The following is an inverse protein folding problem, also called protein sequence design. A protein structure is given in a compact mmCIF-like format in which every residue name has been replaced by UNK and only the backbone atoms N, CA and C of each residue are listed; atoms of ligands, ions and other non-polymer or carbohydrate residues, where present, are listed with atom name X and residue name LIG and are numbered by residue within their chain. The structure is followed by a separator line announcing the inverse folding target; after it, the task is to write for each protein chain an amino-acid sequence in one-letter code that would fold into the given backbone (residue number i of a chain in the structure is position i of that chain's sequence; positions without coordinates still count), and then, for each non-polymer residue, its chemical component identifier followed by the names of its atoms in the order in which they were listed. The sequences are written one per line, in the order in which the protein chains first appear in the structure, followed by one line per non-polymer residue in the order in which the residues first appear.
data_IF_235336207594
#
_entry.id   IF_235336207594
#
_cell.length_a   1.000
_cell.length_b   1.000
_cell.length_c   1.000
_cell.angle_alpha   90.00
_cell.angle_beta   90.00
_cell.angle_gamma   90.00
#
_symmetry.space_group_name_H-M   'P 1'
#
loop_
_entity.id
_entity.type
_entity.pdbx_description
1 polymer ?
#
# COMPACT_ATOMS: atom_id res chain seq x y z
N UNK A 1 -20.86 14.83 -11.28
CA UNK A 1 -20.92 13.56 -10.90
C UNK A 1 -21.81 13.14 -11.61
N UNK A 2 -22.61 13.12 -12.51
CA UNK A 2 -23.09 12.62 -13.43
C UNK A 2 -22.25 11.69 -14.35
N UNK A 3 -21.53 11.89 -14.52
CA UNK A 3 -20.31 11.79 -15.74
C UNK A 3 -19.54 10.71 -14.91
N UNK A 4 -19.04 10.77 -13.53
CA UNK A 4 -18.11 10.04 -12.96
C UNK A 4 -18.98 8.51 -12.12
N UNK A 5 -20.76 8.57 -12.20
CA UNK A 5 -21.11 7.30 -12.14
C UNK A 5 -21.43 6.65 -13.73
N UNK A 6 -21.58 7.25 -14.53
CA UNK A 6 -22.38 6.94 -15.79
C UNK A 6 -22.36 5.62 -16.45
N UNK A 7 -20.65 4.95 -16.27
CA UNK A 7 -20.05 4.07 -16.72
C UNK A 7 -20.12 2.90 -15.09
N UNK A 8 -20.15 3.76 -13.85
CA UNK A 8 -19.46 2.88 -12.67
C UNK A 8 -20.34 1.50 -12.76
N UNK A 9 -20.01 0.05 -11.84
CA UNK A 9 -20.67 -0.80 -12.22
C UNK A 9 -21.29 -0.88 -10.50
N UNK A 10 -22.50 -1.63 -10.35
CA UNK A 10 -23.47 -1.50 -8.88
C UNK A 10 -22.29 -1.47 -7.82
N UNK A 11 -21.68 -2.64 -7.77
CA UNK A 11 -20.64 -2.94 -6.39
C UNK A 11 -20.01 -1.35 -6.09
N UNK A 12 -18.77 -1.06 -6.82
CA UNK A 12 -18.16 0.85 -6.74
C UNK A 12 -19.44 1.71 -6.32
N UNK A 13 -20.62 1.52 -6.07
CA UNK A 13 -21.66 2.45 -6.33
C UNK A 13 -22.11 1.28 -4.61
N UNK A 14 -22.14 0.94 -4.62
CA UNK A 14 -22.90 0.53 -3.45
C UNK A 14 -21.31 0.66 -2.24
N UNK A 15 -19.75 0.51 -2.67
CA UNK A 15 -18.95 0.90 -2.08
C UNK A 15 -19.19 2.15 -1.52
N UNK A 16 -18.99 3.28 -2.34
CA UNK A 16 -19.07 4.42 -2.61
C UNK A 16 -20.32 5.28 -1.11
N UNK A 17 -21.33 4.70 -1.35
CA UNK A 17 -22.48 4.85 -0.46
C UNK A 17 -21.51 4.79 0.80
N UNK A 18 -21.28 2.77 1.21
CA UNK A 18 -20.95 2.39 2.16
C UNK A 18 -19.86 3.53 2.99
N UNK A 19 -19.02 3.98 1.72
CA UNK A 19 -17.86 4.85 2.03
C UNK A 19 -18.42 6.45 2.79
N UNK A 20 -18.81 7.22 2.18
CA UNK A 20 -20.08 8.32 2.65
C UNK A 20 -20.60 7.84 3.77
N UNK A 21 -21.37 7.01 4.03
CA UNK A 21 -21.93 6.53 5.82
C UNK A 21 -20.87 6.47 6.31
N UNK A 22 -19.61 5.89 6.52
CA UNK A 22 -19.06 5.09 7.05
C UNK A 22 -18.15 7.15 7.54
N UNK A 23 -17.70 7.62 6.64
CA UNK A 23 -17.09 9.09 6.69
C UNK A 23 -18.74 9.97 7.31
N UNK A 24 -19.75 9.52 7.59
CA UNK A 24 -20.64 10.39 8.04
C UNK A 24 -20.88 12.09 7.29
N UNK A 25 -20.39 11.24 5.82
CA UNK A 25 -20.80 12.38 4.51
C UNK A 25 -22.15 13.12 4.43
N UNK A 26 -22.96 13.93 4.22
CA UNK A 26 -24.48 14.32 3.60
C UNK A 26 -23.97 14.74 2.51
N UNK A 27 -24.96 14.82 1.33
CA UNK A 27 -25.63 15.48 0.37
C UNK A 27 -26.39 17.03 0.79
N UNK A 28 -26.41 17.39 -0.56
CA UNK A 28 -27.49 18.68 -0.26
C UNK A 28 -28.98 17.55 -0.32
N UNK A 29 -29.11 16.55 -0.03
CA UNK A 29 -30.38 15.53 0.90
C UNK A 29 -30.06 15.26 2.10
N UNK A 30 -29.01 15.50 3.05
CA UNK A 30 -28.58 15.12 3.86
C UNK A 30 -28.16 13.65 3.92
N UNK A 31 -27.84 12.85 4.82
CA UNK A 31 -27.08 11.53 4.88
C UNK A 31 -28.00 10.49 4.13
N UNK A 32 -27.25 9.52 3.79
CA UNK A 32 -28.62 8.02 3.18
C UNK A 32 -29.56 8.24 3.85
N UNK A 33 -29.95 8.27 5.07
CA UNK A 33 -31.00 7.65 5.50
C UNK A 33 -31.76 8.66 5.50
N UNK A 34 -31.77 9.77 5.65
CA UNK A 34 -32.36 11.03 5.29
C UNK A 34 -32.93 10.93 3.78
N UNK A 35 -32.17 11.20 2.60
CA UNK A 35 -32.34 10.75 1.40
C UNK A 35 -33.01 9.58 1.52
N UNK A 36 -33.14 8.56 2.11
CA UNK A 36 -34.00 7.80 1.78
C UNK A 36 -35.50 7.95 2.07
N UNK A 37 -35.15 8.11 3.05
CA UNK A 37 -36.76 8.95 3.65
C UNK A 37 -38.02 9.65 2.62
N UNK A 38 -37.09 10.74 2.15
CA UNK A 38 -37.79 11.47 0.82
C UNK A 38 -37.59 10.72 -0.52
N UNK A 39 -36.63 10.11 -0.92
CA UNK A 39 -36.61 9.52 -2.28
C UNK A 39 -37.18 8.49 -2.30
N UNK A 40 -37.39 7.58 -1.49
CA UNK A 40 -38.23 6.15 -1.96
C UNK A 40 -39.28 5.67 -0.71
N UNK A 41 -40.52 6.45 -0.88
CA UNK A 41 -41.36 6.46 -0.02
C UNK A 41 -42.22 5.00 0.39
N UNK A 42 -41.57 4.05 -0.41
CA UNK A 42 -42.02 2.59 -0.47
C UNK A 42 -41.62 1.86 0.62
N UNK A 43 -39.69 1.82 0.68
CA UNK A 43 -39.10 1.60 1.81
C UNK A 43 -38.56 2.28 3.02
N UNK A 44 -38.20 3.54 2.09
CA UNK A 44 -37.68 4.67 3.13
C UNK A 44 -36.23 3.81 3.86
N UNK A 45 -36.16 4.35 5.31
CA UNK A 45 -34.82 4.42 5.86
C UNK A 45 -34.95 3.11 6.65
N UNK A 46 -36.10 2.09 6.42
CA UNK A 46 -35.90 0.86 6.41
C UNK A 46 -35.62 -0.45 6.30
N UNK A 47 -34.89 -0.34 4.85
CA UNK A 47 -33.88 -0.64 3.82
C UNK A 47 -32.81 0.19 3.74
N UNK A 48 -31.83 0.32 4.98
CA UNK A 48 -30.81 1.66 4.25
C UNK A 48 -29.75 0.39 4.18
N UNK A 49 -29.60 -0.67 3.74
CA UNK A 49 -28.20 -1.07 3.34
C UNK A 49 -28.26 -0.92 1.79
N UNK A 50 -26.75 -0.08 1.24
CA UNK A 50 -26.82 0.25 0.31
C UNK A 50 -26.76 -1.13 -0.73
N UNK A 51 -26.30 -2.35 -0.10
CA UNK A 51 -26.09 -3.57 -1.32
C UNK A 51 -27.33 -3.91 -1.83
N UNK A 52 -28.32 -3.71 -1.01
CA UNK A 52 -30.03 -3.71 -1.52
C UNK A 52 -30.46 -3.05 -2.12
N UNK A 53 -29.98 -2.02 -2.54
CA UNK A 53 -30.88 -0.80 -3.57
C UNK A 53 -30.47 -0.88 -4.96
N UNK A 54 -31.21 -0.55 -5.65
CA UNK A 54 -30.87 -0.38 -7.14
C UNK A 54 -29.96 0.51 -7.27
N UNK A 55 -29.37 0.31 -8.52
CA UNK A 55 -28.62 1.34 -8.96
C UNK A 55 -28.84 3.00 -9.24
N UNK A 56 -29.77 3.05 -9.58
CA UNK A 56 -30.72 4.41 -9.75
C UNK A 56 -30.78 5.26 -8.32
N UNK A 57 -31.03 4.22 -7.41
CA UNK A 57 -31.15 4.56 -6.09
C UNK A 57 -29.89 5.27 -5.63
N UNK A 58 -28.82 4.47 -5.51
CA UNK A 58 -27.24 4.51 -5.56
C UNK A 58 -26.94 6.01 -5.87
N UNK A 59 -27.05 5.92 -7.58
CA UNK A 59 -26.29 6.69 -8.02
C UNK A 59 -27.33 8.07 -7.53
N UNK A 60 -28.39 8.03 -7.64
CA UNK A 60 -29.65 9.64 -7.38
C UNK A 60 -28.62 10.22 -6.22
N UNK A 61 -28.43 9.40 -5.14
CA UNK A 61 -27.87 10.06 -3.61
C UNK A 61 -26.44 10.37 -3.75
N UNK A 62 -25.70 9.70 -4.83
CA UNK A 62 -24.41 10.43 -5.08
C UNK A 62 -24.36 11.64 -5.65
N UNK A 63 -25.48 11.55 -6.68
CA UNK A 63 -25.36 12.59 -7.48
C UNK A 63 -25.72 14.27 -6.48
N UNK A 64 -26.56 13.82 -5.20
CA UNK A 64 -26.52 14.89 -4.21
C UNK A 64 -25.30 15.76 -3.84
N UNK A 65 -24.18 14.75 -4.02
CA UNK A 65 -22.84 15.46 -3.34
C UNK A 65 -22.39 16.47 -4.94
N UNK A 66 -21.88 18.10 -4.35
CA UNK A 66 -21.78 19.29 -5.12
C UNK A 66 -20.48 19.21 -4.97
N UNK A 67 -19.79 19.15 -3.46
CA UNK A 67 -18.85 19.97 -2.85
C UNK A 67 -17.63 19.32 -3.65
N UNK A 68 -16.41 19.93 -4.19
CA UNK A 68 -15.37 19.58 -4.54
C UNK A 68 -14.52 18.20 -4.08
N UNK A 69 -14.42 18.54 -2.89
CA UNK A 69 -13.84 17.16 -1.73
C UNK A 69 -14.43 16.12 -2.10
N UNK A 70 -15.71 15.94 -1.94
CA UNK A 70 -16.49 14.91 -2.27
C UNK A 70 -16.46 14.58 -3.23
N UNK A 71 -16.28 15.22 -4.08
CA UNK A 71 -16.36 14.86 -6.01
C UNK A 71 -14.53 13.75 -5.98
N UNK A 72 -13.90 14.88 -5.39
CA UNK A 72 -12.32 14.62 -5.03
C UNK A 72 -11.88 13.36 -4.74
N UNK A 73 -12.43 12.98 -3.19
CA UNK A 73 -12.83 11.67 -2.55
C UNK A 73 -13.56 10.69 -3.52
N UNK A 74 -14.91 10.74 -4.31
CA UNK A 74 -15.42 9.79 -5.17
C UNK A 74 -14.68 9.05 -6.55
N UNK A 75 -13.84 10.53 -6.96
CA UNK A 75 -12.81 9.94 -7.72
C UNK A 75 -12.11 8.82 -7.63
N UNK A 76 -11.12 9.38 -6.52
CA UNK A 76 -10.27 8.48 -5.86
C UNK A 76 -11.19 6.96 -5.53
N UNK A 77 -11.76 7.04 -4.70
CA UNK A 77 -12.34 5.44 -4.84
C UNK A 77 -12.45 4.72 -6.45
N UNK A 78 -13.46 5.23 -7.38
CA UNK A 78 -13.28 4.78 -9.11
C UNK A 78 -11.98 4.28 -9.01
N UNK A 79 -10.73 5.19 -8.56
CA UNK A 79 -9.54 5.02 -9.21
C UNK A 79 -9.13 3.68 -8.84
N UNK A 80 -9.45 3.78 -7.49
CA UNK A 80 -8.91 2.27 -6.66
C UNK A 80 -9.49 1.14 -7.51
N UNK A 81 -10.64 1.14 -7.57
CA UNK A 81 -11.60 0.03 -8.42
C UNK A 81 -11.11 -0.40 -9.60
N UNK A 82 -10.43 0.90 -10.28
CA UNK A 82 -10.03 0.77 -11.58
C UNK A 82 -8.45 0.00 -11.43
N UNK A 83 -7.96 0.30 -10.57
CA UNK A 83 -6.33 -0.67 -10.65
C UNK A 83 -6.53 -1.92 -10.03
N UNK A 84 -7.36 -1.93 -9.67
CA UNK A 84 -7.81 -3.52 -8.67
C UNK A 84 -8.62 -3.94 -9.77
N UNK A 85 -9.00 -3.59 -10.62
CA UNK A 85 -9.67 -4.50 -12.16
C UNK A 85 -8.66 -4.76 -13.07
N UNK A 86 -7.65 -4.04 -13.60
CA UNK A 86 -6.45 -4.13 -14.02
C UNK A 86 -5.67 -5.14 -13.55
N UNK A 87 -5.41 -5.20 -12.41
CA UNK A 87 -4.76 -6.35 -11.43
C UNK A 87 -5.29 -7.53 -12.37
N UNK A 88 -6.16 -8.10 -11.94
CA UNK A 88 -7.28 -8.75 -11.83
C UNK A 88 -7.63 -9.37 -13.25
N UNK A 89 -7.51 -7.87 -14.04
CA UNK A 89 -7.21 -8.55 -15.77
C UNK A 89 -5.77 -8.93 -15.88
N UNK A 90 -4.82 -8.39 -15.84
CA UNK A 90 -3.72 -8.72 -16.03
C UNK A 90 -3.12 -10.28 -15.29
N UNK A 91 -3.70 -11.01 -13.98
CA UNK A 91 -3.74 -12.08 -13.73
C UNK A 91 -4.28 -13.25 -14.64
N UNK A 92 -5.11 -12.81 -15.29
CA UNK A 92 -6.17 -13.65 -15.88
C UNK A 92 -5.30 -13.51 -17.53
N UNK A 93 -4.71 -12.97 -18.00
CA UNK A 93 -3.97 -13.05 -19.24
C UNK A 93 -2.46 -13.31 -18.71
N UNK A 94 -1.87 -15.11 -19.17
CA UNK A 94 -0.87 -15.56 -19.35
C UNK A 94 -0.75 -15.35 -20.70
N UNK A 95 0.24 -14.47 -21.17
CA UNK A 95 0.82 -14.92 -22.66
C UNK A 95 1.56 -16.18 -22.40
N UNK A 96 1.52 -16.46 -23.92
CA UNK A 96 2.58 -17.69 -24.29
C UNK A 96 3.89 -17.08 -24.68
N UNK A 97 4.06 -15.92 -24.41
CA UNK A 97 5.33 -15.05 -24.23
C UNK A 97 5.12 -14.29 -23.25
N UNK A 98 5.51 -14.43 -22.20
CA UNK A 98 5.61 -13.84 -21.35
C UNK A 98 6.88 -12.99 -20.96
N UNK A 99 7.37 -12.11 -20.66
CA UNK A 99 8.79 -11.66 -20.02
C UNK A 99 8.92 -11.91 -18.84
N UNK A 100 10.24 -12.02 -18.77
CA UNK A 100 10.78 -12.55 -17.04
C UNK A 100 10.13 -11.41 -16.06
N UNK A 101 9.96 -9.83 -16.58
CA UNK A 101 9.30 -8.76 -15.61
C UNK A 101 8.24 -9.14 -15.60
N UNK A 102 7.13 -9.27 -16.35
CA UNK A 102 5.36 -9.55 -16.37
C UNK A 102 5.49 -10.70 -15.71
N UNK A 103 6.40 -11.93 -15.76
CA UNK A 103 5.86 -13.16 -14.77
C UNK A 103 6.44 -12.56 -13.32
N UNK A 104 7.32 -11.92 -13.05
CA UNK A 104 7.72 -11.84 -11.59
C UNK A 104 6.70 -10.46 -10.85
N UNK A 105 5.81 -9.78 -11.99
CA UNK A 105 4.86 -9.21 -11.04
C UNK A 105 3.58 -9.92 -11.11
N UNK A 106 3.36 -11.12 -12.14
CA UNK A 106 2.55 -12.15 -12.02
C UNK A 106 2.29 -12.65 -10.93
N UNK A 107 3.20 -13.72 -10.77
CA UNK A 107 3.81 -14.20 -9.57
C UNK A 107 3.48 -14.08 -7.66
N UNK A 108 4.43 -12.11 -8.34
CA UNK A 108 3.84 -11.70 -6.89
C UNK A 108 2.49 -11.33 -6.77
N UNK A 109 1.76 -11.31 -7.84
CA UNK A 109 -0.14 -10.66 -7.48
C UNK A 109 -0.52 -11.83 -7.17
N UNK A 110 0.02 -13.45 -7.83
CA UNK A 110 -0.81 -14.41 -7.35
C UNK A 110 -0.15 -14.80 -5.79
N UNK A 111 0.50 -14.35 -5.35
CA UNK A 111 0.63 -14.92 -3.81
C UNK A 111 -0.27 -14.71 -3.03
N UNK A 112 -0.85 -15.57 -2.18
CA UNK A 112 -2.02 -15.58 -1.09
C UNK A 112 -1.67 -14.37 -0.10
N UNK A 113 -0.25 -14.22 0.26
CA UNK A 113 -0.33 -12.91 1.16
C UNK A 113 -0.66 -11.72 0.41
N UNK A 114 -0.79 -11.44 -1.12
CA UNK A 114 -0.34 -10.10 -1.37
C UNK A 114 -1.61 -9.46 -1.11
N UNK A 115 -2.82 -9.99 -1.39
CA UNK A 115 -4.07 -9.13 -1.07
C UNK A 115 -4.38 -8.57 0.18
N UNK A 116 -3.59 -9.23 1.43
CA UNK A 116 -3.65 -8.82 2.47
C UNK A 116 -2.21 -7.25 2.59
N UNK A 117 -1.16 -7.79 2.08
CA UNK A 117 0.20 -6.96 2.70
C UNK A 117 -0.37 -5.84 1.47
N UNK A 118 -0.87 -5.70 0.37
CA UNK A 118 -1.18 -5.00 -0.60
C UNK A 118 -2.41 -4.20 0.03
N UNK A 119 -3.21 -4.32 1.20
CA UNK A 119 -4.44 -3.53 1.26
C UNK A 119 -4.22 -2.55 2.15
N UNK A 120 -4.17 -1.33 1.32
CA UNK A 120 -4.14 -0.44 1.46
C UNK A 120 -5.49 0.42 1.40
N UNK A 121 -5.60 1.55 2.87
CA UNK A 121 -6.29 2.75 2.28
C UNK A 121 -6.45 3.54 2.00
N UNK A 122 -6.25 3.14 0.56
CA UNK A 122 -5.77 3.87 -0.39
C UNK A 122 -6.84 5.68 -1.32
N UNK A 123 -8.09 5.47 -0.05
CA UNK A 123 -8.95 6.13 -0.44
C UNK A 123 -9.10 7.54 0.61
N UNK A 124 -7.88 7.46 1.72
CA UNK A 124 -7.84 8.14 2.27
C UNK A 124 -6.80 9.24 2.25
N UNK A 125 -7.11 10.98 2.50
CA UNK A 125 -6.44 12.13 2.07
C UNK A 125 -5.66 11.55 2.10
N UNK A 126 -4.70 11.46 2.62
CA UNK A 126 -3.01 11.51 3.18
C UNK A 126 -2.44 10.46 1.96
N UNK A 127 -3.44 9.40 1.33
CA UNK A 127 -2.78 8.69 0.63
C UNK A 127 -2.51 9.30 -1.42
N UNK A 128 -1.64 8.76 -2.04
CA UNK A 128 -1.75 8.72 -3.51
C UNK A 128 -1.92 8.25 -4.40
N UNK A 129 -3.12 8.15 -5.01
CA UNK A 129 -3.41 7.06 -5.90
C UNK A 129 -2.90 7.48 -7.34
N UNK A 130 -1.92 6.60 -7.97
CA UNK A 130 -1.24 7.03 -9.16
C UNK A 130 -2.66 6.51 -10.03
N UNK A 131 -3.02 6.98 -11.15
CA UNK A 131 -3.69 6.54 -12.70
C UNK A 131 -2.36 5.88 -13.45
N UNK A 132 -2.61 4.25 -13.39
CA UNK A 132 -1.81 4.12 -14.27
C UNK A 132 -2.26 4.10 -15.75
N UNK A 133 -1.47 4.81 -16.45
CA UNK A 133 -1.69 5.41 -17.64
C UNK A 133 -2.22 4.32 -18.93
N UNK A 134 -2.50 4.48 -20.13
CA UNK A 134 -2.89 3.56 -20.98
C UNK A 134 -2.65 2.02 -20.85
N UNK A 135 -3.49 1.08 -20.67
CA UNK A 135 -3.48 -0.33 -20.36
C UNK A 135 -2.24 -0.80 -21.51
N UNK A 136 -2.55 -0.60 -22.67
CA UNK A 136 -1.63 -0.83 -23.53
C UNK A 136 -0.01 -0.68 -23.52
N UNK A 137 0.13 0.23 -22.81
CA UNK A 137 1.46 0.47 -22.92
C UNK A 137 2.36 -0.11 -21.39
N UNK A 138 1.39 0.54 -20.41
CA UNK A 138 1.87 -0.23 -18.67
C UNK A 138 2.21 -1.97 -18.99
N UNK A 139 0.99 -2.28 -19.68
CA UNK A 139 1.07 -4.24 -20.17
C UNK A 139 1.99 -4.69 -20.66
N UNK A 140 3.18 -3.61 -21.54
CA UNK A 140 4.25 -4.09 -22.38
C UNK A 140 5.15 -3.52 -21.77
N UNK A 141 5.14 -2.60 -20.80
CA UNK A 141 6.17 -1.71 -20.03
C UNK A 141 7.53 -3.16 -19.65
N UNK A 142 8.66 -3.55 -19.70
CA UNK A 142 9.55 -4.05 -18.97
C UNK A 142 10.61 -3.14 -18.07
N UNK A 143 10.51 -1.73 -17.93
CA UNK A 143 10.98 -1.18 -17.54
C UNK A 143 10.87 -1.09 -15.79
N UNK A 144 11.88 -0.67 -15.36
CA UNK A 144 12.04 -1.54 -13.88
C UNK A 144 12.26 -0.44 -13.00
N UNK A 145 12.23 0.11 -11.54
CA UNK A 145 12.85 0.73 -11.00
C UNK A 145 12.14 -0.43 -9.36
N UNK A 146 13.74 -0.51 -8.92
CA UNK A 146 13.53 -0.61 -6.92
C UNK A 146 13.21 0.44 -6.43
N UNK A 147 12.31 0.47 -5.61
CA UNK A 147 12.28 1.12 -4.33
C UNK A 147 12.03 0.66 -3.21
N UNK A 148 13.04 1.24 -2.12
CA UNK A 148 13.40 0.85 -0.59
C UNK A 148 13.37 2.13 0.43
N UNK A 149 13.16 1.97 1.74
CA UNK A 149 13.30 3.26 2.14
C UNK A 149 13.58 2.42 3.74
N UNK A 150 14.36 3.59 4.20
CA UNK A 150 14.08 3.62 6.28
C UNK A 150 13.35 4.34 6.70
N UNK A 151 12.43 3.45 7.87
CA UNK A 151 11.70 4.05 8.58
C UNK A 151 12.09 3.98 9.76
N UNK A 152 11.90 5.26 10.69
CA UNK A 152 12.08 4.63 12.49
C UNK A 152 10.93 4.92 13.09
N UNK A 153 10.99 3.87 14.39
CA UNK A 153 9.85 4.47 15.07
C UNK A 153 9.45 5.48 16.32
N UNK A 154 8.38 6.26 15.83
CA UNK A 154 8.26 7.71 16.52
C UNK A 154 7.83 6.86 18.24
N UNK A 155 7.34 7.77 18.67
CA UNK A 155 7.18 8.34 20.34
C UNK A 155 5.51 7.77 20.38
N UNK A 156 4.71 8.00 18.96
CA UNK A 156 3.29 7.62 19.24
C UNK A 156 3.13 6.50 18.78
N UNK A 157 4.23 5.55 18.83
CA UNK A 157 4.38 4.06 17.82
C UNK A 157 4.25 4.01 16.39
N UNK A 158 3.98 4.80 15.55
CA UNK A 158 4.03 5.50 14.10
C UNK A 158 5.52 4.59 13.70
N UNK A 159 5.57 4.74 12.23
CA UNK A 159 6.70 4.63 11.61
C UNK A 159 6.37 5.41 10.97
N UNK A 160 7.53 6.27 10.97
CA UNK A 160 7.85 8.01 10.49
C UNK A 160 9.10 7.57 9.39
N UNK A 161 9.01 8.11 7.84
CA UNK A 161 10.11 7.74 6.64
C UNK A 161 10.88 8.54 7.19
N UNK A 162 11.94 8.47 7.44
CA UNK A 162 13.34 9.16 7.18
C UNK A 162 13.97 9.16 5.65
N UNK A 163 14.28 8.18 5.06
CA UNK A 163 15.02 8.02 3.77
C UNK A 163 13.97 6.76 2.42
N UNK A 164 14.24 7.72 1.47
CA UNK A 164 13.89 6.46 0.41
C UNK A 164 14.86 6.40 -0.69
N UNK A 165 15.26 5.41 -1.61
CA UNK A 165 16.21 5.51 -2.76
C UNK A 165 15.07 4.43 -3.67
N UNK A 166 15.12 5.08 -4.67
CA UNK A 166 15.04 4.48 -5.95
C UNK A 166 15.78 4.03 -6.90
N UNK A 167 15.87 3.03 -7.53
CA UNK A 167 17.15 2.77 -8.41
C UNK A 167 17.23 2.02 -9.93
N UNK A 168 17.10 2.21 -10.79
CA UNK A 168 17.02 2.09 -11.90
C UNK A 168 17.66 1.06 -12.20
N UNK A 169 17.22 0.08 -13.74
CA UNK A 169 18.02 -0.76 -14.02
C UNK A 169 19.88 -1.41 -13.97
N UNK A 170 19.89 0.40 -14.27
CA UNK A 170 22.01 0.19 -14.26
C UNK A 170 22.38 0.30 -12.85
N UNK A 171 21.24 0.23 -11.77
CA UNK A 171 21.91 0.33 -10.38
C UNK A 171 22.29 1.88 -10.21
N UNK A 172 21.83 2.90 -10.96
CA UNK A 172 21.68 4.21 -10.99
C UNK A 172 20.74 4.80 -10.05
N UNK A 173 21.33 5.29 -8.32
CA UNK A 173 20.33 5.97 -7.79
C UNK A 173 19.48 7.28 -8.11
N UNK A 174 18.55 7.80 -7.23
CA UNK A 174 18.07 9.32 -8.14
C UNK A 174 18.60 10.21 -7.66
N UNK A 175 20.02 9.39 -6.94
CA UNK A 175 21.17 10.82 -6.63
C UNK A 175 22.06 10.73 -7.07
N UNK A 176 22.08 9.56 -8.49
CA UNK A 176 23.42 9.56 -9.01
C UNK A 176 24.34 8.85 -8.15
N UNK A 177 24.44 8.06 -7.23
CA UNK A 177 25.65 7.83 -7.02
C UNK A 177 25.56 6.23 -7.28
N UNK A 178 26.61 5.52 -7.92
CA UNK A 178 27.28 4.21 -7.89
C UNK A 178 27.11 3.67 -7.49
N UNK A 179 25.99 2.55 -7.12
CA UNK A 179 25.73 1.03 -6.26
C UNK A 179 26.66 0.12 -6.85
N UNK A 180 27.26 -0.60 -5.80
CA UNK A 180 27.73 -1.84 -6.04
C UNK A 180 26.84 -2.89 -5.38
N UNK A 181 26.97 -3.53 -6.78
CA UNK A 181 26.42 -5.04 -6.75
C UNK A 181 27.06 -6.01 -5.71
N UNK A 182 26.89 -6.79 -4.96
CA UNK A 182 27.72 -7.76 -4.11
C UNK A 182 26.78 -8.94 -3.87
N UNK A 183 27.50 -9.93 -4.37
CA UNK A 183 26.66 -11.09 -4.62
C UNK A 183 27.05 -12.05 -3.34
N UNK A 184 26.33 -13.09 -2.69
CA UNK A 184 26.36 -13.76 -1.15
C UNK A 184 25.83 -15.10 -1.59
N UNK A 185 26.27 -16.17 -0.95
CA UNK A 185 25.50 -17.32 -0.85
C UNK A 185 24.89 -17.51 0.20
N UNK A 186 23.82 -17.96 0.31
CA UNK A 186 23.02 -18.23 1.55
C UNK A 186 23.87 -19.83 1.69
N UNK A 187 23.48 -20.43 3.06
CA UNK A 187 23.61 -21.70 4.06
C UNK A 187 22.50 -22.85 3.08
N UNK A 188 21.56 -22.40 2.44
CA UNK A 188 21.18 -23.39 1.63
C UNK A 188 21.17 -23.54 0.48
N UNK A 189 22.82 -23.15 -0.08
CA UNK A 189 23.05 -22.92 -1.40
C UNK A 189 22.41 -22.30 -2.42
N UNK A 190 21.82 -21.12 -1.94
CA UNK A 190 20.92 -20.27 -2.92
C UNK A 190 21.75 -19.21 -2.80
N UNK A 191 22.52 -18.68 -4.05
CA UNK A 191 22.86 -17.10 -4.34
C UNK A 191 21.59 -15.99 -4.21
N UNK A 192 22.31 -14.85 -3.80
CA UNK A 192 21.34 -13.56 -3.35
C UNK A 192 22.56 -12.53 -4.22
N UNK A 193 21.43 -11.49 -4.72
CA UNK A 193 22.56 -9.72 -4.71
C UNK A 193 21.50 -8.76 -3.80
N UNK A 194 22.58 -8.44 -3.53
CA UNK A 194 22.40 -6.77 -2.45
C UNK A 194 22.90 -5.81 -3.10
N UNK A 195 22.45 -4.62 -3.62
CA UNK A 195 23.23 -3.29 -3.66
C UNK A 195 23.29 -2.39 -2.93
N UNK A 196 24.88 -2.37 -2.37
CA UNK A 196 24.68 -1.78 -1.74
C UNK A 196 25.84 -0.33 -1.88
N UNK A 197 25.53 1.06 -1.50
CA UNK A 197 25.79 2.44 -1.53
C UNK A 197 26.34 2.74 -0.50
N UNK A 198 27.49 3.58 -0.54
CA UNK A 198 28.24 4.12 0.51
C UNK A 198 27.20 5.95 1.02
N UNK A 199 26.77 5.24 2.36
CA UNK A 199 26.21 6.86 2.74
C UNK A 199 26.97 7.51 3.46
N UNK A 200 27.11 8.82 2.54
CA UNK A 200 27.93 9.72 3.11
C UNK A 200 26.59 10.66 3.84
N UNK A 201 26.48 11.30 4.97
CA UNK A 201 25.59 11.92 5.62
C UNK A 201 26.04 13.59 4.86
N UNK A 202 25.26 13.52 3.54
CA UNK A 202 25.78 14.96 3.46
C UNK A 202 24.01 15.36 3.24
N UNK A 203 23.22 15.91 4.76
CA UNK A 203 22.57 16.73 4.91
C UNK A 203 22.85 17.97 3.85
N UNK A 204 22.88 18.62 2.99
CA UNK A 204 22.77 19.67 2.01
C UNK A 204 20.83 19.50 1.79
N UNK A 205 20.08 20.73 2.48
CA UNK A 205 18.84 20.67 2.09
C UNK A 205 19.07 22.23 0.96
N UNK A 206 19.41 21.52 -0.35
CA UNK A 206 19.27 22.18 -1.29
C UNK A 206 18.35 22.27 -2.53
N UNK A 207 17.52 23.17 -1.97
CA UNK A 207 16.63 23.60 -3.24
C UNK A 207 16.20 22.55 -4.42
N UNK A 208 14.84 22.41 -4.94
CA UNK A 208 14.25 22.30 -5.75
C UNK A 208 14.71 23.11 -6.82
N UNK A 209 15.54 22.87 -7.93
CA UNK A 209 15.66 23.97 -9.05
C UNK A 209 15.47 23.61 -10.43
N UNK A 210 14.32 24.06 -10.78
CA UNK A 210 14.03 24.34 -12.12
C UNK A 210 14.67 24.57 -12.83
N UNK A 211 15.17 23.87 -14.18
CA UNK A 211 16.33 23.71 -15.33
C UNK A 211 15.77 25.31 -15.76
N UNK A 212 16.63 25.84 -15.93
CA UNK A 212 16.78 26.70 -17.45
C UNK A 212 18.01 27.61 -17.53
N UNK A 213 18.78 27.75 -18.58
CA UNK A 213 20.22 27.84 -18.80
C UNK A 213 21.01 29.29 -18.84
N UNK A 214 22.00 29.26 -18.94
CA UNK A 214 23.29 29.93 -19.68
C UNK A 214 24.30 30.42 -18.92
N UNK A 215 25.26 30.06 -19.71
CA UNK A 215 26.92 30.62 -19.38
C UNK A 215 26.93 32.29 -18.93
N UNK A 216 28.43 31.99 -17.76
CA UNK A 216 30.05 32.78 -18.59
C UNK A 216 30.48 32.47 -17.47
N UNK A 217 31.67 32.50 -17.33
CA UNK A 217 33.65 32.52 -17.31
C UNK A 217 33.99 32.82 -16.10
N UNK A 218 34.97 32.14 -15.16
CA UNK A 218 35.90 32.94 -14.55
C UNK A 218 36.47 33.01 -12.93
N UNK A 219 36.94 32.19 -12.49
CA UNK A 219 38.80 32.69 -11.83
C UNK A 219 38.36 33.22 -10.55
N UNK A 220 38.91 32.03 -9.62
CA UNK A 220 39.92 32.26 -8.94
C UNK A 220 40.13 32.13 -7.30
N UNK A 221 40.12 31.30 -6.55
CA UNK A 221 41.00 30.74 -5.65
C UNK A 221 41.10 31.75 -4.01
N UNK A 222 40.80 31.70 -2.80
CA UNK A 222 41.84 32.30 -2.37
C UNK A 222 40.58 32.08 -0.73
N UNK A 223 41.32 31.06 0.06
CA UNK A 223 41.53 31.28 1.63
C UNK A 223 40.48 31.46 2.36
N UNK A 224 39.79 30.67 3.48
CA UNK A 224 39.71 31.50 4.45
C UNK A 224 39.47 29.47 5.46
N UNK A 225 41.12 29.05 6.07
CA UNK A 225 41.13 28.85 7.54
C UNK A 225 40.67 27.42 8.09
N UNK A 226 40.92 26.49 8.24
CA UNK A 226 40.27 25.50 9.56
C UNK A 226 40.06 26.05 10.65
N UNK A 227 39.51 25.78 11.65
CA UNK A 227 38.97 25.88 12.93
C UNK A 227 39.26 24.20 13.52
N UNK A 228 40.00 23.20 14.14
CA UNK A 228 39.72 22.39 15.41
C UNK A 228 38.74 22.49 16.16
N UNK A 229 37.73 22.15 16.94
CA UNK A 229 37.41 21.83 18.33
C UNK A 229 37.54 20.64 18.72
N UNK A 230 38.76 19.86 19.19
CA UNK A 230 38.49 19.02 20.08
C UNK A 230 37.99 19.20 21.98
N UNK A 231 36.75 18.46 22.20
CA UNK A 231 36.82 18.29 23.38
C UNK A 231 35.88 17.01 23.47
N UNK A 232 35.78 15.98 24.09
CA UNK A 232 36.20 15.12 25.21
C UNK A 232 35.11 14.99 25.92
N UNK A 233 34.92 13.73 25.94
CA UNK A 233 34.41 12.68 27.33
C UNK A 233 32.83 12.90 27.89
N UNK A 234 31.95 12.34 27.81
CA UNK A 234 30.88 11.92 29.15
C UNK A 234 31.01 10.12 28.77
N UNK A 235 31.29 9.28 29.89
CA UNK A 235 30.70 8.25 29.98
C UNK A 235 29.70 7.84 31.40
N UNK A 236 28.83 7.51 30.86
CA UNK A 236 27.22 6.90 31.50
C UNK A 236 26.38 6.56 30.35
N UNK A 237 25.77 5.19 30.84
CA UNK A 237 25.84 4.44 31.83
C UNK A 237 24.95 2.64 30.77
N UNK A 238 25.16 1.48 31.29
CA UNK A 238 24.50 0.53 30.69
C UNK A 238 23.57 0.48 30.50
N UNK A 239 22.37 0.54 29.15
CA UNK A 239 21.74 -0.11 29.29
C UNK A 239 21.23 -1.73 29.01
N UNK A 240 21.19 -2.28 29.70
CA UNK A 240 20.90 -3.27 30.30
C UNK A 240 18.92 -3.73 30.23
N UNK A 241 18.58 -2.81 29.94
CA UNK A 241 17.08 -2.75 29.99
C UNK A 241 16.20 -3.14 28.37
N UNK A 242 17.23 -2.98 27.55
CA UNK A 242 16.20 -3.98 25.88
C UNK A 242 16.44 -5.27 25.71
N UNK A 243 16.75 -6.04 26.27
CA UNK A 243 16.83 -7.17 25.99
C UNK A 243 15.84 -8.08 26.30
N UNK A 244 15.47 -7.74 27.66
CA UNK A 244 14.60 -8.62 28.76
C UNK A 244 12.74 -8.67 27.63
N UNK A 245 12.93 -7.26 26.79
CA UNK A 245 10.90 -6.87 26.03
C UNK A 245 11.23 -8.19 24.86
N UNK A 246 12.18 -8.78 24.10
CA UNK A 246 12.17 -9.26 23.21
C UNK A 246 12.32 -10.61 22.97
N UNK A 247 12.85 -11.30 24.50
CA UNK A 247 12.52 -12.42 25.13
C UNK A 247 11.06 -12.81 25.39
N UNK A 248 10.49 -11.93 25.90
CA UNK A 248 9.12 -12.49 26.50
C UNK A 248 7.93 -12.30 24.94
N UNK A 249 8.66 -11.79 23.96
CA UNK A 249 7.52 -11.55 22.62
C UNK A 249 7.83 -13.12 22.00
N UNK A 250 9.54 -13.37 22.15
CA UNK A 250 9.43 -14.71 20.99
C UNK A 250 8.75 -15.45 22.01
N UNK A 251 8.64 -15.88 23.82
CA UNK A 251 7.97 -16.96 24.31
C UNK A 251 6.35 -17.10 23.91
N UNK A 252 5.89 -15.66 24.09
CA UNK A 252 4.06 -15.51 23.61
C UNK A 252 4.53 -16.07 22.01
N UNK A 253 5.03 -16.00 21.53
CA UNK A 253 5.04 -16.30 19.81
C UNK A 253 5.27 -17.83 19.73
N UNK A 254 5.53 -18.38 20.45
CA UNK A 254 5.87 -19.91 20.54
C UNK A 254 4.83 -20.55 21.36
N UNK A 255 4.01 -20.02 22.25
CA UNK A 255 3.46 -20.37 23.15
C UNK A 255 1.99 -20.12 21.99
N UNK A 256 1.77 -19.50 21.51
CA UNK A 256 0.80 -18.88 20.76
C UNK A 256 0.35 -20.35 19.55
N UNK A 257 1.96 -20.75 18.88
CA UNK A 257 1.96 -21.44 17.50
C UNK A 257 1.65 -22.84 18.30
N UNK A 258 2.07 -22.93 19.59
CA UNK A 258 1.63 -24.72 20.47
C UNK A 258 0.03 -25.04 20.28
N UNK A 259 -0.73 -23.36 21.12
CA UNK A 259 -2.20 -23.50 20.69
C UNK A 259 -2.92 -24.02 19.81
N UNK A 260 -1.77 -22.41 18.67
CA UNK A 260 -2.84 -23.14 17.09
C UNK A 260 -2.74 -24.54 16.68
N UNK A 261 -1.41 -25.10 17.15
CA UNK A 261 -1.08 -26.74 16.44
C UNK A 261 -2.43 -27.55 17.39
N UNK A 262 -2.62 -26.97 18.73
CA UNK A 262 -3.76 -27.73 19.59
C UNK A 262 -4.69 -27.68 18.86
N UNK A 263 -5.43 -26.89 18.62
CA UNK A 263 -6.54 -26.56 17.92
C UNK A 263 -6.78 -26.78 16.33
N UNK A 264 -6.04 -26.61 15.65
CA UNK A 264 -5.83 -27.90 14.36
C UNK A 264 -6.15 -29.31 14.56
N UNK A 265 -5.22 -29.54 15.55
CA UNK A 265 -5.92 -31.23 15.96
C UNK A 265 -6.89 -31.54 16.64
N UNK A 266 -7.75 -30.68 17.34
CA UNK A 266 -8.85 -31.00 17.67
C UNK A 266 -9.89 -30.16 16.49
N UNK A 267 -9.56 -29.53 15.92
CA UNK A 267 -10.76 -29.61 14.44
C UNK A 267 -10.42 -30.96 13.32
N UNK A 268 -9.15 -31.61 13.31
CA UNK A 268 -8.89 -32.67 12.80
C UNK A 268 -10.33 -34.21 12.96
N UNK A 269 -9.79 -33.84 14.89
CA UNK A 269 -10.52 -35.10 15.05
C UNK A 269 -12.04 -34.83 15.42
N UNK A 270 -12.58 -33.71 15.67
CA UNK A 270 -13.67 -33.31 15.19
C UNK A 270 -14.23 -33.77 13.94
N UNK A 271 -13.48 -33.41 12.96
CA UNK A 271 -14.13 -33.33 10.65
C UNK A 271 -14.04 -35.05 11.05
N UNK A 272 -13.04 -35.97 11.59
CA UNK A 272 -13.00 -37.05 11.60
C UNK A 272 -14.23 -38.25 12.33
N UNK A 273 -15.06 -37.12 13.43
CA UNK A 273 -16.08 -37.51 14.23
C UNK A 273 -17.41 -37.51 13.76
N UNK A 274 -17.55 -35.72 12.85
CA UNK A 274 -18.57 -35.75 11.82
C UNK A 274 -18.65 -36.43 10.61
N UNK A 275 -17.56 -36.86 9.90
CA UNK A 275 -17.72 -37.26 8.85
C UNK A 275 -17.60 -39.29 9.11
N UNK A 276 -17.44 -39.76 10.03
CA UNK A 276 -17.87 -40.97 10.87
C UNK A 276 -19.52 -41.01 11.00
N UNK A 277 -20.34 -39.76 11.58
CA UNK A 277 -21.66 -40.08 11.75
C UNK A 277 -22.29 -39.45 10.50
N UNK A 278 -21.45 -38.69 9.31
CA UNK A 278 -22.51 -38.45 7.95
C UNK A 278 -22.60 -39.87 7.75
N UNK A 279 -21.38 -40.57 7.36
CA UNK A 279 -21.52 -42.08 6.84
C UNK A 279 -22.35 -43.12 7.40
N UNK A 280 -22.54 -42.87 9.14
CA UNK A 280 -23.56 -43.88 9.78
C UNK A 280 -25.15 -43.59 9.92
N UNK A 281 -25.60 -41.71 9.13
CA UNK A 281 -26.42 -41.49 9.27
C UNK A 281 -27.29 -41.55 7.43
N UNK A 282 -26.47 -42.20 6.40
CA UNK A 282 -26.60 -42.20 4.54
C UNK A 282 -26.34 -40.95 4.17
N UNK A 283 -25.85 -40.40 4.97
CA UNK A 283 -25.30 -38.66 4.11
C UNK A 283 -24.28 -38.95 3.13
#
# INVERSE_FOLDING_TARGET
MDELIASVKKEVLVEMVKLAQKRGMAGSKGHWKEFLKVYDKKFGASLSDPSRRSVDSLAAFLKTFTQDDDLKFFKKVIQCHRNREDVEQFKKISPDNETAEQKLVRLTLEHPQYPIDYSFPSHEEEWLVIKCSKKSKVLKSTDMIAIDCEMVLCEDGTEALVKVCAVDRNLQDSCGRPQKLVKFALDSGISGTLCVCKIVPEFSVGQLTKKRSVEDDSNTAGILKKLRSDQTSGQLEDSSHCTNQCDTHLQEIERLKGELSKRDQEISSLNKIIAALARKQGL
#
